data_IF_009661700139
#
_entry.id   IF_009661700139
#
_cell.length_a   1.000
_cell.length_b   1.000
_cell.length_c   1.000
_cell.angle_alpha   90.00
_cell.angle_beta   90.00
_cell.angle_gamma   90.00
#
_symmetry.space_group_name_H-M   'P 1'
#
loop_
_entity.id
_entity.type
_entity.pdbx_description
1 polymer ?
#
# COMPACT_ATOMS: atom_id res chain seq x y z
N UNK A 1 5.13 -20.89 14.22
CA UNK A 1 6.93 -20.98 14.42
C UNK A 1 7.59 -20.43 13.65
N UNK A 2 7.49 -21.38 12.23
CA UNK A 2 8.25 -21.27 11.46
C UNK A 2 8.31 -19.52 10.42
N UNK A 3 7.43 -19.00 10.67
CA UNK A 3 7.22 -17.37 9.97
C UNK A 3 8.12 -16.75 11.17
N UNK A 4 8.14 -17.11 12.18
CA UNK A 4 8.88 -16.03 13.95
C UNK A 4 10.42 -16.34 13.07
N UNK A 5 10.91 -17.16 13.43
CA UNK A 5 12.04 -17.51 12.94
C UNK A 5 13.13 -17.13 11.79
N UNK A 6 11.63 -17.02 10.37
CA UNK A 6 12.43 -16.13 9.16
C UNK A 6 12.47 -14.54 9.81
N UNK A 7 11.15 -13.97 10.57
CA UNK A 7 11.23 -12.57 10.71
C UNK A 7 12.82 -12.73 11.32
N UNK A 8 13.02 -12.92 12.65
CA UNK A 8 14.34 -13.26 13.46
C UNK A 8 15.44 -12.89 12.71
N UNK A 9 15.52 -13.82 11.50
CA UNK A 9 16.85 -13.96 10.92
C UNK A 9 17.11 -12.73 10.03
N UNK A 10 15.36 -12.07 9.08
CA UNK A 10 15.55 -11.21 8.43
C UNK A 10 16.04 -9.51 9.06
N UNK A 11 15.66 -9.62 10.30
CA UNK A 11 15.87 -8.43 11.28
C UNK A 11 17.48 -8.65 11.68
N UNK A 12 18.11 -9.58 11.94
CA UNK A 12 19.76 -9.59 12.27
C UNK A 12 20.30 -9.59 10.63
N UNK A 13 20.11 -9.96 9.84
CA UNK A 13 20.59 -9.52 8.09
C UNK A 13 20.44 -8.31 8.30
N UNK A 14 19.01 -7.64 8.74
CA UNK A 14 19.28 -5.80 8.56
C UNK A 14 20.16 -5.28 9.21
N UNK A 15 20.14 -5.30 10.40
CA UNK A 15 21.22 -4.97 11.32
C UNK A 15 22.81 -5.01 10.80
N UNK A 16 22.97 -6.13 10.75
CA UNK A 16 24.66 -6.58 10.14
C UNK A 16 24.85 -5.59 8.95
N UNK A 17 23.69 -5.45 7.84
CA UNK A 17 24.32 -4.61 6.93
C UNK A 17 24.36 -3.39 7.43
N UNK A 18 23.33 -3.05 8.04
CA UNK A 18 23.33 -1.32 8.44
C UNK A 18 24.40 -0.60 9.30
N UNK A 19 25.10 -2.10 9.96
CA UNK A 19 26.34 -1.80 10.73
C UNK A 19 27.86 -1.69 9.87
N UNK A 20 27.87 -2.30 9.12
CA UNK A 20 28.53 -2.89 7.81
C UNK A 20 28.33 -1.41 6.84
N UNK A 21 27.55 -1.47 6.63
CA UNK A 21 27.40 0.13 5.93
C UNK A 21 26.39 0.77 5.60
N UNK A 22 26.48 1.64 6.34
CA UNK A 22 25.31 3.18 6.59
C UNK A 22 24.56 3.67 5.75
N UNK A 23 25.20 4.00 5.28
CA UNK A 23 24.71 4.63 3.80
C UNK A 23 23.75 4.47 2.65
N UNK A 24 24.19 2.89 2.98
CA UNK A 24 23.13 2.39 1.75
C UNK A 24 22.31 2.25 1.78
N UNK A 25 20.68 2.99 1.46
CA UNK A 25 19.52 2.35 1.02
C UNK A 25 19.40 0.87 1.56
N UNK A 26 18.61 0.61 2.77
CA UNK A 26 17.89 -0.43 3.11
C UNK A 26 16.36 -0.80 2.80
N UNK A 27 16.43 -1.86 1.78
CA UNK A 27 14.83 -2.41 1.60
C UNK A 27 14.69 -3.44 2.28
N UNK A 28 13.68 -3.41 3.41
CA UNK A 28 13.17 -4.72 3.99
C UNK A 28 11.73 -5.62 3.70
N UNK A 29 12.23 -6.85 4.00
CA UNK A 29 10.36 -7.52 3.79
C UNK A 29 10.62 -8.14 5.05
N UNK A 30 9.02 -8.07 5.80
CA UNK A 30 8.73 -8.96 6.92
C UNK A 30 7.32 -9.40 6.76
N UNK A 31 7.50 -10.28 7.71
CA UNK A 31 6.15 -10.94 7.40
C UNK A 31 5.11 -10.97 8.82
N UNK A 32 5.02 -11.16 9.90
CA UNK A 32 4.53 -10.46 11.18
C UNK A 32 4.88 -8.65 11.37
N UNK A 33 3.40 -8.42 11.60
CA UNK A 33 3.78 -6.61 12.10
C UNK A 33 3.91 -6.43 12.83
N UNK A 34 4.41 -7.59 14.05
CA UNK A 34 4.76 -7.05 15.70
C UNK A 34 6.41 -7.25 15.59
N UNK A 35 6.94 -7.46 14.21
CA UNK A 35 8.58 -7.73 14.07
C UNK A 35 8.96 -6.08 13.14
N UNK A 36 8.22 -5.32 12.22
CA UNK A 36 7.96 -4.29 11.90
C UNK A 36 8.96 -3.19 12.59
N UNK A 37 8.39 -3.00 13.94
CA UNK A 37 9.37 -1.77 14.82
C UNK A 37 10.57 -2.46 15.01
N UNK A 38 11.19 -3.30 14.71
CA UNK A 38 12.56 -3.82 14.95
C UNK A 38 13.48 -3.27 13.33
N UNK A 39 12.92 -3.25 12.54
CA UNK A 39 13.71 -2.70 11.62
C UNK A 39 13.19 -1.38 10.96
N UNK A 40 12.38 -0.25 11.36
CA UNK A 40 11.74 0.76 11.66
C UNK A 40 12.99 1.72 11.42
N UNK A 41 13.96 1.47 11.22
CA UNK A 41 15.48 2.20 10.61
C UNK A 41 15.21 2.11 9.16
N UNK A 42 15.69 1.01 8.66
CA UNK A 42 15.53 1.12 7.18
C UNK A 42 14.56 2.00 6.36
N UNK A 43 15.30 2.27 5.15
CA UNK A 43 14.40 3.03 4.39
C UNK A 43 13.12 2.95 3.91
N UNK A 44 13.22 1.59 3.56
CA UNK A 44 11.61 0.76 3.26
C UNK A 44 11.41 -0.55 3.31
N UNK A 45 10.47 -0.57 4.33
CA UNK A 45 9.95 -1.63 4.95
C UNK A 45 8.41 -1.96 4.21
N UNK A 46 8.33 -3.46 4.06
CA UNK A 46 7.10 -4.08 3.35
C UNK A 46 6.46 -5.19 4.31
N UNK A 47 5.63 -4.83 5.14
CA UNK A 47 5.31 -5.72 5.81
C UNK A 47 3.80 -6.67 5.36
N UNK A 48 4.51 -8.05 4.74
CA UNK A 48 3.10 -9.30 4.50
C UNK A 48 1.62 -8.95 4.83
N UNK A 49 1.59 -9.20 6.16
CA UNK A 49 0.30 -9.62 6.62
C UNK A 49 -0.09 -8.35 6.45
N UNK A 50 0.30 -7.24 7.09
CA UNK A 50 -0.52 -6.23 7.10
C UNK A 50 -1.44 -5.79 5.58
N UNK A 51 0.14 -5.83 4.86
CA UNK A 51 -0.71 -5.96 2.97
C UNK A 51 -1.85 -7.04 3.09
N UNK A 52 -1.40 -7.86 3.10
CA UNK A 52 -2.31 -9.26 2.55
C UNK A 52 -3.59 -8.96 3.42
N UNK A 53 -3.77 -8.21 4.83
CA UNK A 53 -5.17 -8.45 4.89
C UNK A 53 -5.84 -6.80 5.14
N UNK A 54 -5.41 -6.10 4.50
CA UNK A 54 -5.78 -4.50 4.46
C UNK A 54 -6.37 -5.07 3.20
N UNK A 55 -5.66 -5.91 2.10
CA UNK A 55 -6.24 -6.20 0.66
C UNK A 55 -7.48 -6.42 0.68
N UNK A 56 -7.66 -7.84 1.68
CA UNK A 56 -8.85 -9.12 1.68
C UNK A 56 -9.87 -8.19 2.86
N UNK A 57 -9.84 -7.22 3.33
CA UNK A 57 -10.51 -6.17 3.96
C UNK A 57 -11.21 -5.31 2.90
N UNK A 58 -9.99 -4.80 2.12
CA UNK A 58 -10.51 -3.93 1.23
C UNK A 58 -11.99 -4.34 -0.04
N UNK A 59 -11.48 -5.70 0.10
CA UNK A 59 -12.27 -6.55 -1.16
C UNK A 59 -13.58 -7.06 -0.77
N UNK A 60 -13.79 -6.69 0.79
CA UNK A 60 -14.84 -6.64 1.06
C UNK A 60 -15.58 -5.68 0.99
N UNK A 61 -14.85 -4.57 0.34
CA UNK A 61 -15.72 -3.09 0.45
C UNK A 61 -15.91 -2.77 -0.89
N UNK A 62 -14.94 -2.93 -1.66
CA UNK A 62 -15.23 -2.61 -3.12
C UNK A 62 -13.97 -3.50 -3.84
N UNK A 63 -15.37 -4.60 -4.97
CA UNK A 63 -14.91 -5.89 -5.56
C UNK A 63 -13.24 -5.90 -6.37
N UNK A 64 -12.55 -6.22 -6.23
CA UNK A 64 -11.17 -6.90 -6.86
C UNK A 64 -10.39 -5.78 -6.58
N UNK A 65 -10.45 -4.94 -5.04
CA UNK A 65 -9.21 -3.74 -5.04
C UNK A 65 -7.85 -4.29 -5.21
N UNK A 66 -7.60 -5.86 -4.53
CA UNK A 66 -6.24 -6.65 -4.56
C UNK A 66 -5.91 -6.43 -6.17
N UNK A 67 -7.09 -7.15 -7.22
CA UNK A 67 -6.15 -6.98 -8.62
C UNK A 67 -5.97 -5.28 -9.29
N UNK A 68 -6.49 -4.39 -8.78
CA UNK A 68 -6.28 -3.24 -8.66
C UNK A 68 -4.99 -2.87 -8.74
N UNK A 69 -4.36 -2.91 -7.52
CA UNK A 69 -3.46 -3.09 -6.67
C UNK A 69 -2.09 -3.66 -7.32
N UNK A 70 -2.69 -5.19 -7.25
CA UNK A 70 -1.56 -5.85 -8.35
C UNK A 70 -1.49 -5.16 -9.36
N UNK A 71 -2.03 -5.25 -10.50
CA UNK A 71 -1.77 -4.56 -11.81
C UNK A 71 -0.61 -3.26 -12.00
N UNK A 72 -1.13 -2.19 -10.79
CA UNK A 72 -0.74 -1.48 -10.55
C UNK A 72 1.01 -1.09 -10.40
N UNK A 73 1.21 -1.72 -8.96
CA UNK A 73 2.56 -2.29 -9.08
C UNK A 73 3.35 -3.48 -10.00
N UNK A 74 2.34 -4.08 -10.54
CA UNK A 74 3.23 -4.45 -11.71
C UNK A 74 3.55 -4.10 -13.23
N UNK A 75 4.63 -3.66 -13.54
CA UNK A 75 5.02 -2.62 -14.70
C UNK A 75 4.74 -3.68 -16.13
N UNK A 76 3.99 -3.11 -16.59
CA UNK A 76 3.54 -3.74 -17.59
C UNK A 76 3.50 -2.35 -19.04
N UNK A 77 3.38 -3.04 -20.29
CA UNK A 77 3.74 -1.79 -21.44
C UNK A 77 1.86 -1.99 -22.34
N UNK A 78 1.34 -2.48 -21.36
CA UNK A 78 -0.19 -2.32 -22.00
C UNK A 78 -0.27 -3.56 -23.53
N UNK A 79 0.52 -4.67 -23.86
CA UNK A 79 0.86 -5.12 -24.71
C UNK A 79 -0.31 -6.32 -24.61
N UNK A 80 -0.57 -6.88 -23.09
CA UNK A 80 -1.35 -7.99 -22.98
C UNK A 80 -2.45 -8.46 -23.62
N UNK A 81 -3.02 -9.32 -23.97
CA UNK A 81 -3.91 -9.36 -24.51
C UNK A 81 -4.63 -9.01 -26.01
N UNK A 82 -3.69 -8.04 -26.39
CA UNK A 82 -3.40 -7.68 -28.03
C UNK A 82 -3.74 -8.72 -28.87
N UNK A 83 -3.20 -9.97 -28.88
CA UNK A 83 -3.67 -11.32 -29.47
C UNK A 83 -5.29 -12.01 -29.33
N UNK A 84 -6.08 -11.62 -28.44
CA UNK A 84 -7.23 -12.37 -27.97
C UNK A 84 -8.26 -11.94 -28.79
N UNK A 85 -8.92 -12.72 -29.43
CA UNK A 85 -10.16 -12.68 -30.24
C UNK A 85 -11.18 -11.92 -29.24
N UNK A 86 -10.85 -12.25 -28.00
CA UNK A 86 -12.37 -11.32 -27.02
C UNK A 86 -12.28 -9.87 -26.99
N UNK A 87 -12.76 -8.82 -27.58
CA UNK A 87 -12.67 -7.52 -26.96
C UNK A 87 -12.21 -7.32 -25.79
N UNK A 88 -13.20 -7.87 -24.31
CA UNK A 88 -12.45 -7.48 -22.86
C UNK A 88 -11.04 -7.34 -22.72
N UNK A 89 -10.33 -8.28 -23.05
CA UNK A 89 -9.54 -8.90 -23.16
C UNK A 89 -8.31 -8.64 -23.31
N UNK A 90 -8.64 -7.59 -24.53
CA UNK A 90 -7.86 -6.64 -25.33
C UNK A 90 -7.73 -5.22 -24.58
N UNK A 91 -8.93 -4.79 -24.00
CA UNK A 91 -8.79 -3.62 -23.64
C UNK A 91 -8.69 -4.12 -22.08
N UNK A 92 -8.58 -5.10 -20.97
CA UNK A 92 -7.95 -5.42 -19.84
C UNK A 92 -6.77 -5.63 -19.98
N UNK A 93 -5.81 -6.43 -20.73
CA UNK A 93 -4.64 -6.52 -20.94
C UNK A 93 -3.90 -4.80 -21.44
N UNK A 94 -4.90 -3.95 -22.19
CA UNK A 94 -4.16 -2.69 -22.51
C UNK A 94 -4.44 -1.78 -20.99
N UNK A 95 -5.16 -2.03 -20.06
CA UNK A 95 -5.23 -1.21 -19.17
C UNK A 95 -4.33 -2.06 -17.47
N UNK A 96 -3.93 -2.97 -18.25
CA UNK A 96 -3.13 -3.65 -17.19
C UNK A 96 -1.93 -2.97 -17.26
N UNK A 97 -1.67 -2.73 -18.57
CA UNK A 97 -0.30 -1.13 -18.31
C UNK A 97 -0.08 -0.06 -17.60
N UNK A 98 -1.64 0.19 -16.68
CA UNK A 98 -1.31 1.21 -16.58
C UNK A 98 -0.26 1.49 -14.96
N UNK A 99 0.58 2.54 -14.82
CA UNK A 99 1.27 2.74 -13.43
C UNK A 99 1.22 3.92 -13.14
N UNK A 100 2.14 3.79 -11.75
CA UNK A 100 1.95 5.08 -11.16
C UNK A 100 2.72 5.72 -11.13
N UNK A 101 2.96 7.32 -11.89
CA UNK A 101 4.08 7.82 -12.06
C UNK A 101 3.59 9.10 -10.86
N UNK A 102 5.37 9.71 -10.70
CA UNK A 102 5.12 11.12 -10.45
C UNK A 102 5.85 12.35 -11.04
N UNK A 103 5.49 13.16 -11.14
CA UNK A 103 6.27 14.66 -11.92
C UNK A 103 5.63 15.84 -10.77
N UNK A 104 6.50 16.92 -11.04
CA UNK A 104 6.63 18.18 -10.33
C UNK A 104 5.60 18.71 -11.48
N UNK A 105 4.69 19.71 -11.12
CA UNK A 105 3.50 20.13 -11.47
C UNK A 105 4.10 21.26 -12.63
N UNK A 106 5.26 22.15 -12.54
CA UNK A 106 5.92 23.02 -12.93
C UNK A 106 6.88 22.60 -14.37
N UNK A 107 6.94 21.19 -14.26
CA UNK A 107 8.16 20.30 -15.24
C UNK A 107 7.06 19.36 -15.95
N UNK A 108 5.91 19.49 -15.63
CA UNK A 108 4.93 18.70 -16.62
C UNK A 108 4.20 19.36 -17.72
N UNK A 109 4.22 18.67 -18.80
CA UNK A 109 3.63 19.35 -19.98
C UNK A 109 1.68 19.39 -19.51
N UNK A 110 1.89 18.19 -19.06
CA UNK A 110 -0.38 17.78 -18.84
C UNK A 110 -0.30 18.51 -17.77
N UNK A 111 0.24 18.89 -17.02
CA UNK A 111 -0.11 19.77 -15.71
C UNK A 111 0.21 21.41 -15.34
N UNK A 112 1.15 21.65 -16.23
CA UNK A 112 1.66 23.50 -16.10
C UNK A 112 0.73 24.59 -16.03
N UNK A 113 -0.43 24.21 -17.03
CA UNK A 113 -1.57 24.68 -17.75
C UNK A 113 -2.34 25.16 -16.10
N UNK A 114 -2.32 24.29 -15.38
CA UNK A 114 -3.38 23.92 -14.21
C UNK A 114 -2.40 24.27 -12.75
N UNK A 115 -1.37 25.42 -13.13
CA UNK A 115 -0.73 26.12 -11.78
C UNK A 115 -1.79 27.17 -11.47
N UNK A 116 -2.16 26.80 -10.06
CA UNK A 116 -2.70 27.87 -9.34
C UNK A 116 -4.52 27.57 -9.12
N UNK A 117 -4.70 26.58 -9.85
CA UNK A 117 -6.20 26.15 -9.67
C UNK A 117 -5.94 25.11 -9.15
N UNK A 118 -7.63 24.28 -8.66
CA UNK A 118 -7.73 23.45 -7.96
C UNK A 118 -7.15 22.05 -8.07
N UNK A 119 -7.08 21.09 -7.38
CA UNK A 119 -6.76 19.76 -7.35
C UNK A 119 -7.73 18.95 -8.76
N UNK A 120 -9.34 19.23 -8.08
CA UNK A 120 -10.25 18.44 -8.75
C UNK A 120 -10.48 19.15 -10.18
N UNK A 121 -10.26 20.43 -10.43
CA UNK A 121 -10.13 20.81 -11.23
C UNK A 121 -9.06 20.30 -12.64
N UNK A 122 -7.81 20.41 -12.15
CA UNK A 122 -6.64 19.84 -12.87
C UNK A 122 -6.59 18.32 -13.12
N UNK A 123 -7.08 17.30 -12.63
CA UNK A 123 -7.63 16.15 -12.39
C UNK A 123 -8.55 15.98 -13.62
N UNK A 124 -9.75 16.49 -13.74
CA UNK A 124 -11.06 16.70 -14.78
C UNK A 124 -10.35 17.01 -16.26
N UNK A 125 -9.77 17.94 -16.41
CA UNK A 125 -8.92 18.65 -17.60
C UNK A 125 -8.02 18.10 -18.18
N UNK A 126 -7.16 17.11 -17.22
CA UNK A 126 -5.92 15.89 -18.04
C UNK A 126 -6.17 15.22 -18.20
N UNK A 127 -7.54 14.54 -17.51
CA UNK A 127 -8.10 13.29 -17.81
C UNK A 127 -8.66 13.23 -19.27
N UNK A 128 -9.70 14.53 -19.39
CA UNK A 128 -10.37 15.11 -20.71
C UNK A 128 -9.30 14.83 -21.48
N UNK A 129 -8.01 15.59 -21.59
CA UNK A 129 -7.22 16.02 -22.36
C UNK A 129 -6.19 15.21 -22.92
N UNK A 130 -5.95 14.38 -22.17
CA UNK A 130 -4.55 13.39 -22.51
C UNK A 130 -5.37 12.05 -21.78
N UNK A 131 -6.38 11.46 -21.14
CA UNK A 131 -6.61 10.35 -20.70
C UNK A 131 -5.31 10.19 -19.40
N UNK A 132 -5.32 11.10 -18.59
CA UNK A 132 -3.98 11.21 -17.36
C UNK A 132 -5.12 11.09 -16.30
N UNK A 133 -5.35 10.24 -15.40
CA UNK A 133 -5.89 9.90 -14.08
C UNK A 133 -4.83 11.14 -12.75
N UNK A 134 -5.06 11.80 -12.26
CA UNK A 134 -4.61 12.00 -10.84
C UNK A 134 -4.73 11.90 -9.77
N UNK A 135 -4.42 11.03 -8.92
CA UNK A 135 -4.33 10.64 -7.82
C UNK A 135 -4.02 11.56 -6.36
N UNK A 136 -3.03 12.31 -6.42
CA UNK A 136 -2.56 12.62 -4.95
C UNK A 136 -1.50 13.68 -5.69
N UNK A 137 -1.31 14.98 -4.32
CA UNK A 137 0.02 15.52 -4.55
C UNK A 137 0.82 15.29 -3.15
N UNK A 138 1.64 15.88 -3.50
CA UNK A 138 3.16 15.96 -2.59
C UNK A 138 3.42 17.55 -2.84
N UNK A 139 3.72 18.18 -1.62
CA UNK A 139 3.92 19.75 -0.95
C UNK A 139 5.48 19.81 -0.87
N UNK A 140 6.11 20.69 -1.49
CA UNK A 140 7.57 20.51 -1.26
C UNK A 140 8.00 20.77 -0.01
N UNK A 141 6.81 21.36 1.19
CA UNK A 141 7.24 21.96 2.32
C UNK A 141 7.14 20.08 3.05
N UNK A 142 6.04 19.86 3.06
CA UNK A 142 5.32 18.20 3.15
C UNK A 142 5.66 17.11 2.93
N UNK A 143 6.41 16.23 3.85
CA UNK A 143 7.07 14.62 3.55
C UNK A 143 5.53 13.85 3.07
N UNK A 144 4.60 14.00 3.93
CA UNK A 144 3.60 13.21 3.30
C UNK A 144 2.69 13.47 2.37
N UNK A 145 2.43 12.41 1.21
CA UNK A 145 1.41 12.32 0.06
C UNK A 145 0.46 12.63 0.50
N UNK A 146 -0.88 13.69 -0.43
CA UNK A 146 -2.05 13.49 0.07
C UNK A 146 -3.13 12.90 -1.02
N UNK A 147 -3.67 11.91 -0.76
CA UNK A 147 -4.26 11.52 -1.77
C UNK A 147 -5.78 11.99 -1.95
N UNK A 148 -6.00 12.23 -3.14
CA UNK A 148 -7.47 13.28 -4.06
C UNK A 148 -7.64 14.41 -2.71
N UNK A 149 -7.01 15.67 -2.82
CA UNK A 149 -7.37 16.44 -1.89
C UNK A 149 -8.44 17.47 -2.37
N UNK A 150 -9.29 17.98 -1.70
CA UNK A 150 -10.66 18.43 -1.88
C UNK A 150 -10.48 19.56 -2.65
N UNK A 151 -11.29 20.34 -3.35
CA UNK A 151 -11.17 21.99 -4.05
C UNK A 151 -10.63 23.23 -3.59
N UNK A 152 -10.54 22.92 -1.86
CA UNK A 152 -9.62 23.64 -1.23
C UNK A 152 -8.40 23.66 -1.30
N UNK A 153 -7.68 22.45 -2.13
CA UNK A 153 -6.45 22.56 -2.39
C UNK A 153 -6.11 23.18 -3.39
N UNK A 154 -4.98 23.89 -3.49
CA UNK A 154 -5.09 24.51 -4.58
C UNK A 154 -3.03 24.17 -5.14
N UNK A 155 -3.14 24.07 -6.39
CA UNK A 155 -1.70 23.29 -7.29
C UNK A 155 -0.72 24.48 -7.24
N UNK A 156 0.63 24.00 -6.78
CA UNK A 156 1.53 25.21 -7.04
C UNK A 156 2.81 24.39 -7.59
N UNK A 157 3.52 25.27 -8.93
CA UNK A 157 4.46 25.12 -9.49
C UNK A 157 5.48 23.76 -9.19
N UNK A 158 5.42 24.22 -7.84
CA UNK A 158 6.83 23.12 -7.01
C UNK A 158 6.00 22.11 -6.49
N UNK A 159 4.86 21.43 -6.68
CA UNK A 159 4.36 20.54 -5.92
C UNK A 159 4.62 19.27 -6.49
N UNK A 160 4.67 18.50 -6.38
CA UNK A 160 4.61 17.04 -6.83
C UNK A 160 3.59 16.56 -7.40
N UNK A 161 2.98 15.90 -8.64
CA UNK A 161 1.67 15.64 -8.43
C UNK A 161 1.80 13.61 -9.04
N UNK A 162 0.89 13.17 -8.40
CA UNK A 162 1.11 12.00 -9.24
C UNK A 162 -0.20 10.89 -9.80
N UNK A 163 0.17 10.56 -10.29
CA UNK A 163 -0.73 10.49 -11.75
C UNK A 163 -0.85 8.83 -12.44
N UNK A 164 -2.06 8.01 -13.10
CA UNK A 164 -1.96 7.15 -13.69
C UNK A 164 -1.56 7.31 -15.29
N UNK A 165 -0.79 6.84 -15.66
CA UNK A 165 -1.02 6.27 -17.05
C UNK A 165 -0.55 5.26 -17.38
N UNK A 166 -0.24 4.72 -18.83
CA UNK A 166 0.41 3.44 -19.58
C UNK A 166 1.93 4.17 -19.93
N UNK A 167 2.06 5.09 -19.87
CA UNK A 167 3.35 5.25 -20.13
C UNK A 167 4.11 6.83 -19.35
N UNK A 168 4.99 6.68 -18.72
CA UNK A 168 5.77 8.08 -18.42
C UNK A 168 5.63 9.24 -19.19
N UNK A 169 5.28 10.34 -18.82
CA UNK A 169 5.35 11.90 -19.76
C UNK A 169 6.25 11.95 -20.29
N UNK A 170 7.64 11.90 -19.50
CA UNK A 170 9.10 12.16 -20.35
C UNK A 170 9.05 11.07 -21.76
N UNK A 171 8.67 10.18 -21.55
CA UNK A 171 9.10 8.94 -22.92
C UNK A 171 7.68 9.19 -23.53
N UNK A 172 6.06 9.79 -22.92
CA UNK A 172 5.51 10.51 -24.07
C UNK A 172 5.46 11.32 -24.52
N UNK A 173 6.20 12.85 -23.82
CA UNK A 173 6.60 13.75 -24.66
C UNK A 173 7.43 13.74 -25.84
N UNK A 174 8.70 12.51 -25.36
CA UNK A 174 9.19 12.40 -27.41
C UNK A 174 8.22 11.99 -28.32
N UNK A 175 7.27 11.14 -28.40
CA UNK A 175 5.95 10.85 -29.17
C UNK A 175 5.56 12.02 -29.87
N UNK A 176 4.72 13.41 -28.72
CA UNK A 176 4.69 14.01 -29.33
C UNK A 176 5.55 15.34 -30.23
N UNK A 177 6.89 14.92 -29.60
CA UNK A 177 7.71 16.02 -30.41
C UNK A 177 8.08 15.54 -31.74
N UNK A 178 7.81 14.06 -31.87
CA UNK A 178 8.13 12.92 -33.18
C UNK A 178 6.72 13.33 -33.97
N UNK A 179 6.09 13.23 -33.76
CA UNK A 179 3.89 13.79 -34.42
C UNK A 179 4.18 15.30 -34.94
N UNK A 180 4.70 15.91 -33.89
CA UNK A 180 5.11 17.51 -34.14
C UNK A 180 6.08 18.02 -35.66
N UNK A 181 7.18 17.35 -35.35
CA UNK A 181 8.06 17.65 -36.76
C UNK A 181 7.86 16.56 -37.59
N UNK A 182 6.87 15.40 -37.71
CA UNK A 182 6.52 14.64 -38.41
C UNK A 182 4.77 15.67 -39.38
N UNK A 183 4.26 16.50 -38.65
CA UNK A 183 3.46 17.30 -39.14
C UNK A 183 3.74 18.77 -39.94
N UNK A 184 4.92 18.80 -40.06
CA UNK A 184 6.06 20.18 -40.93
C UNK A 184 6.27 19.40 -41.91
N UNK A 185 6.45 18.79 -42.60
CA UNK A 185 6.85 18.08 -43.78
C UNK A 185 5.96 16.90 -44.66
N UNK A 186 5.12 18.10 -45.16
CA UNK A 186 4.22 17.73 -46.39
C UNK A 186 4.85 18.05 -47.87
N UNK A 187 5.83 16.85 -48.45
CA UNK A 187 6.03 17.19 -49.93
C UNK A 187 6.38 15.76 -50.39
N UNK A 188 5.59 15.81 -51.69
CA UNK A 188 5.50 14.23 -52.67
C UNK A 188 6.62 13.49 -52.83
N UNK A 189 6.55 11.95 -53.08
CA UNK A 189 6.88 11.10 -53.77
C UNK A 189 7.82 10.73 -53.40
N UNK A 190 8.35 9.27 -52.97
CA UNK A 190 8.49 8.16 -53.68
C UNK A 190 8.60 6.74 -53.40
N UNK A 191 8.20 5.44 -53.56
CA UNK A 191 7.94 4.15 -53.05
C UNK A 191 9.65 3.93 -54.00
N UNK A 192 10.90 3.36 -53.03
CA UNK A 192 11.76 2.04 -53.68
C UNK A 192 12.71 2.49 -52.53
N UNK A 193 12.99 1.41 -51.96
CA UNK A 193 14.28 0.76 -51.06
C UNK A 193 14.94 1.36 -50.42
N UNK A 194 15.51 0.75 -49.25
CA UNK A 194 16.52 0.10 -48.74
C UNK A 194 16.95 0.95 -47.17
N UNK A 195 17.78 0.73 -46.25
CA UNK A 195 17.03 -0.60 -45.03
C UNK A 195 17.62 0.21 -44.24
N UNK A 196 17.46 -0.40 -42.87
CA UNK A 196 17.79 -0.35 -41.65
C UNK A 196 18.46 0.48 -40.84
N UNK A 197 17.79 1.26 -39.54
CA UNK A 197 18.57 2.49 -38.46
C UNK A 197 17.65 2.64 -37.77
N UNK A 198 17.33 1.99 -37.15
CA UNK A 198 17.15 1.77 -35.86
C UNK A 198 17.99 1.97 -34.36
N UNK A 199 17.68 3.00 -33.38
CA UNK A 199 19.22 3.42 -32.84
C UNK A 199 19.10 1.60 -31.51
N UNK A 200 20.18 1.57 -31.39
CA UNK A 200 19.83 0.23 -30.53
C UNK A 200 20.33 0.38 -29.31
N UNK A 201 19.34 0.41 -28.67
CA UNK A 201 19.39 0.63 -27.00
C UNK A 201 17.91 -0.34 -26.48
N UNK A 202 17.94 -1.47 -26.97
CA UNK A 202 16.83 -2.19 -26.67
C UNK A 202 17.59 -3.72 -27.26
N UNK A 203 17.95 -4.72 -26.20
CA UNK A 203 17.95 -5.80 -26.04
C UNK A 203 18.34 -6.35 -24.55
N UNK A 204 17.97 -7.64 -23.85
CA UNK A 204 18.41 -7.61 -22.22
C UNK A 204 17.11 -7.02 -21.38
N UNK A 205 16.09 -7.19 -21.50
CA UNK A 205 15.35 -7.02 -20.31
C UNK A 205 14.02 -8.29 -20.71
N UNK A 206 14.20 -9.50 -21.60
CA UNK A 206 13.58 -10.31 -21.39
C UNK A 206 14.23 -12.06 -21.32
N UNK A 207 14.23 -12.27 -19.67
CA UNK A 207 14.42 -13.43 -19.47
C UNK A 207 13.58 -13.78 -18.01
N UNK A 208 12.54 -15.02 -18.12
CA UNK A 208 11.86 -14.92 -16.89
C UNK A 208 10.96 -15.10 -15.46
N UNK A 209 10.08 -15.02 -16.25
CA UNK A 209 8.88 -15.56 -15.26
C UNK A 209 10.08 -16.67 -14.56
N UNK A 210 10.04 -16.14 -13.17
CA UNK A 210 10.63 -17.29 -12.06
C UNK A 210 9.03 -17.75 -10.99
N UNK A 211 8.71 -18.55 -11.11
CA UNK A 211 7.60 -19.31 -10.45
C UNK A 211 9.09 -19.33 -9.38
N UNK A 212 8.15 -19.79 -7.96
CA UNK A 212 9.27 -20.13 -6.97
C UNK A 212 8.77 -21.57 -6.43
N UNK A 213 9.52 -22.85 -7.08
CA UNK A 213 9.43 -23.98 -6.74
C UNK A 213 10.34 -24.75 -6.05
N UNK A 214 9.83 -24.83 -4.97
CA UNK A 214 11.03 -25.94 -4.08
C UNK A 214 11.18 -27.62 -4.59
N UNK A 215 12.31 -27.44 -4.62
CA UNK A 215 12.72 -28.82 -4.07
C UNK A 215 13.95 -29.02 -3.94
N UNK A 216 14.85 -29.92 -2.75
CA UNK A 216 15.68 -30.65 -2.79
C UNK A 216 16.80 -31.30 -3.40
N UNK A 217 18.11 -30.72 -3.17
CA UNK A 217 19.13 -31.59 -3.35
C UNK A 217 20.07 -31.59 -1.91
N UNK A 218 20.45 -32.98 -1.71
CA UNK A 218 22.06 -33.18 -0.47
C UNK A 218 23.17 -32.91 -0.92
N UNK A 219 24.34 -33.10 -0.57
CA UNK A 219 25.42 -32.03 -1.01
C UNK A 219 26.47 -32.42 -1.93
N UNK A 220 27.50 -32.35 -2.67
CA UNK A 220 28.27 -32.77 -3.18
C UNK A 220 29.94 -31.68 -2.81
N UNK A 221 31.00 -32.18 -2.25
CA UNK A 221 32.25 -31.31 -1.44
C UNK A 221 32.59 -30.77 -3.00
N UNK A 222 33.31 -29.60 -2.63
CA UNK A 222 34.54 -29.20 -2.99
C UNK A 222 35.24 -28.11 -1.96
N UNK A 223 35.99 -28.12 -1.89
CA UNK A 223 37.02 -27.57 -0.38
C UNK A 223 37.58 -26.34 -0.78
N UNK A 224 37.37 -25.22 -0.21
CA UNK A 224 38.30 -24.18 -0.26
C UNK A 224 38.44 -23.48 1.29
N UNK A 225 39.69 -23.72 2.17
CA UNK A 225 39.89 -23.81 3.55
C UNK A 225 40.26 -22.51 3.31
N UNK A 226 39.93 -21.06 4.14
CA UNK A 226 40.86 -20.16 4.78
C UNK A 226 40.97 -20.11 6.31
N UNK A 227 41.96 -20.35 6.41
CA UNK A 227 42.87 -20.21 7.86
C UNK A 227 42.63 -18.81 8.54
N UNK A 228 41.77 -18.96 9.62
CA UNK A 228 42.46 -17.51 10.52
C UNK A 228 43.77 -17.14 11.07
N UNK A 229 43.98 -15.81 10.79
CA UNK A 229 45.55 -15.09 11.69
C UNK A 229 45.48 -15.75 12.83
N UNK A 230 46.92 -15.83 13.98
CA UNK A 230 47.40 -16.20 14.46
C UNK A 230 47.16 -15.11 15.48
N UNK A 231 46.53 -15.70 16.91
CA UNK A 231 46.15 -15.24 18.39
C UNK A 231 47.78 -14.42 18.79
N UNK A 232 47.45 -13.27 19.58
CA UNK A 232 48.66 -12.76 19.66
C UNK A 232 47.87 -12.06 21.40
N UNK A 233 48.49 -12.84 22.92
CA UNK A 233 48.10 -12.68 23.87
C UNK A 233 48.55 -10.84 24.07
N UNK A 234 47.41 -10.18 24.22
CA UNK A 234 48.07 -9.19 25.78
C UNK A 234 46.62 -8.28 26.05
N UNK A 235 46.29 -8.34 27.60
CA UNK A 235 44.95 -8.33 27.55
C UNK A 235 44.19 -6.91 27.89
N UNK A 236 42.91 -6.84 27.38
CA UNK A 236 42.17 -6.06 28.32
C UNK A 236 40.99 -6.09 27.40
N UNK A 237 39.87 -6.76 28.46
CA UNK A 237 38.43 -6.77 27.78
C UNK A 237 37.84 -5.29 27.68
N UNK A 238 37.52 -4.89 26.52
CA UNK A 238 36.36 -4.11 25.97
C UNK A 238 34.91 -4.05 26.35
N UNK A 239 34.04 -3.67 27.10
CA UNK A 239 32.67 -4.31 27.07
C UNK A 239 32.40 -3.61 25.74
N UNK A 240 31.32 -4.93 25.20
CA UNK A 240 30.12 -4.50 24.12
C UNK A 240 29.15 -3.89 24.40
N UNK A 241 29.07 -2.99 24.11
CA UNK A 241 27.62 -1.72 24.42
C UNK A 241 28.36 -0.40 24.34
N UNK A 242 27.60 0.02 23.62
CA UNK A 242 26.99 1.85 23.47
C UNK A 242 26.14 2.17 24.29
N UNK A 243 26.50 3.47 24.68
CA UNK A 243 25.44 3.58 26.03
C UNK A 243 24.27 3.63 24.96
N UNK A 244 22.82 3.02 25.32
CA UNK A 244 21.11 3.41 25.11
C UNK A 244 21.24 5.23 25.61
N UNK A 245 20.59 5.76 25.13
CA UNK A 245 20.62 7.24 24.56
C UNK A 245 19.08 7.25 25.67
N UNK A 246 19.04 7.39 26.39
CA UNK A 246 17.73 7.87 27.83
C UNK A 246 17.19 8.79 26.96
N UNK A 247 15.54 8.41 26.93
CA UNK A 247 14.37 8.95 26.20
C UNK A 247 14.64 10.61 26.77
N UNK A 248 14.23 11.41 25.73
CA UNK A 248 13.54 12.79 26.26
C UNK A 248 12.29 12.94 25.34
N UNK A 249 11.52 12.88 26.54
CA UNK A 249 10.02 13.30 26.63
C UNK A 249 8.91 13.29 25.41
N UNK A 250 7.99 12.28 25.51
CA UNK A 250 6.84 12.39 24.61
C UNK A 250 5.80 13.37 25.18
N UNK A 251 6.09 14.82 25.23
CA UNK A 251 5.80 15.76 25.70
C UNK A 251 5.58 16.50 24.32
N UNK A 252 5.76 16.19 22.99
CA UNK A 252 5.53 17.39 21.92
C UNK A 252 4.70 16.70 20.94
N UNK A 253 4.00 15.94 20.62
CA UNK A 253 2.92 15.39 20.10
C UNK A 253 1.78 16.75 20.25
N UNK A 254 1.86 17.95 20.09
CA UNK A 254 0.46 18.76 19.75
C UNK A 254 -0.68 18.02 19.53
N UNK A 255 -1.86 17.87 19.85
CA UNK A 255 -3.04 17.39 19.16
C UNK A 255 -2.93 18.05 17.41
N UNK A 256 -2.68 18.13 16.73
CA UNK A 256 -3.32 18.45 15.51
C UNK A 256 -4.82 18.71 15.44
N UNK A 257 -5.19 19.89 16.23
CA UNK A 257 -6.63 20.17 15.66
C UNK A 257 -7.39 19.46 13.80
N UNK A 258 -7.34 18.26 14.22
CA UNK A 258 -8.19 18.21 12.99
C UNK A 258 -9.91 17.91 12.94
N UNK A 259 -10.58 18.80 13.99
CA UNK A 259 -11.73 18.77 13.63
C UNK A 259 -12.25 19.91 13.54
N UNK A 260 -12.15 19.42 12.06
CA UNK A 260 -12.57 20.85 10.99
C UNK A 260 -12.88 19.61 9.61
N UNK A 261 -12.79 18.81 9.33
CA UNK A 261 -13.48 17.68 8.05
C UNK A 261 -14.69 17.11 8.21
N UNK A 262 -15.47 18.35 8.64
CA UNK A 262 -16.92 18.11 8.09
C UNK A 262 -16.69 17.98 6.28
N UNK A 263 -16.77 16.79 6.38
CA UNK A 263 -17.20 16.59 4.54
C UNK A 263 -18.94 17.01 4.86
N UNK A 264 -19.28 17.57 4.22
CA UNK A 264 -20.43 17.70 3.46
C UNK A 264 -20.98 17.03 2.56
N UNK A 265 -21.40 15.73 3.08
CA UNK A 265 -22.13 14.84 2.38
C UNK A 265 -23.28 14.15 3.30
N UNK A 266 -23.53 15.07 4.64
CA UNK A 266 -24.70 15.35 5.22
C UNK A 266 -26.02 16.20 4.38
N UNK A 267 -26.34 15.63 3.65
CA UNK A 267 -27.44 16.26 2.13
C UNK A 267 -28.62 14.89 2.49
N UNK A 268 -29.57 15.26 3.32
CA UNK A 268 -30.56 14.93 3.05
C UNK A 268 -31.10 13.52 3.81
N UNK A 269 -31.47 13.20 4.73
CA UNK A 269 -32.86 13.22 5.70
C UNK A 269 -32.51 12.99 7.38
N UNK A 270 -32.87 14.02 7.77
CA UNK A 270 -33.29 14.09 9.59
C UNK A 270 -34.36 12.93 9.90
N UNK A 271 -33.48 11.55 10.64
CA UNK A 271 -34.44 10.90 11.51
C UNK A 271 -33.79 11.09 12.45
N UNK A 272 -34.28 11.99 13.68
CA UNK A 272 -33.98 11.35 14.98
C UNK A 272 -34.76 9.78 15.07
N UNK A 273 -33.91 8.69 15.29
CA UNK A 273 -34.54 8.24 16.13
C UNK A 273 -34.11 6.67 16.27
N UNK A 274 -33.47 6.29 17.13
CA UNK A 274 -33.44 4.73 17.88
C UNK A 274 -31.60 3.92 17.89
N UNK A 275 -30.82 4.16 17.20
CA UNK A 275 -29.51 4.00 17.19
C UNK A 275 -28.24 4.64 17.05
N UNK A 276 -28.43 5.69 17.53
CA UNK A 276 -27.62 7.14 17.82
C UNK A 276 -26.08 6.89 18.71
N UNK A 277 -26.73 5.92 19.89
CA UNK A 277 -26.34 6.21 21.33
C UNK A 277 -24.87 4.11 21.28
N UNK A 278 -25.04 3.74 20.10
CA UNK A 278 -24.26 2.47 20.35
C UNK A 278 -22.98 2.21 19.96
N UNK A 279 -22.50 3.48 19.59
CA UNK A 279 -21.27 3.69 19.01
C UNK A 279 -20.69 5.23 19.34
N UNK A 280 -19.00 5.24 19.54
CA UNK A 280 -18.36 6.59 19.66
C UNK A 280 -17.23 5.85 18.78
N UNK A 281 -17.03 7.60 17.81
CA UNK A 281 -15.79 7.51 17.30
C UNK A 281 -14.60 7.90 17.84
N UNK A 282 -13.68 6.66 18.25
CA UNK A 282 -12.13 6.72 18.49
C UNK A 282 -11.26 5.69 18.11
N UNK A 283 -10.38 6.32 18.95
CA UNK A 283 -8.93 5.17 18.36
C UNK A 283 -9.43 3.80 19.19
N UNK A 284 -8.90 2.85 18.84
CA UNK A 284 -8.39 1.49 19.65
C UNK A 284 -7.75 1.79 20.58
N UNK A 285 -8.13 1.56 21.59
CA UNK A 285 -7.45 1.32 23.32
C UNK A 285 -6.26 0.54 22.95
N UNK A 286 -6.01 -0.85 22.75
CA UNK A 286 -5.56 -1.77 22.88
C UNK A 286 -4.95 -2.09 21.32
N UNK A 287 -3.55 -1.38 21.15
CA UNK A 287 -3.05 -1.92 19.48
C UNK A 287 -2.40 -3.30 19.82
N UNK A 288 -1.97 -4.32 19.46
CA UNK A 288 -1.84 -5.48 19.34
C UNK A 288 -0.27 -6.14 19.68
N UNK A 289 0.14 -4.61 18.19
CA UNK A 289 1.54 -4.71 18.42
C UNK A 289 2.34 -3.16 18.32
N UNK A 290 3.38 -3.04 18.47
CA UNK A 290 4.12 -1.76 18.25
C UNK A 290 4.50 -1.39 16.68
N UNK A 291 3.91 -0.16 16.71
CA UNK A 291 4.09 0.60 15.69
C UNK A 291 3.15 0.05 14.53
N UNK A 292 1.97 0.01 14.86
CA UNK A 292 0.43 -0.11 14.05
C UNK A 292 -0.12 1.61 14.22
N UNK A 293 -0.73 1.61 12.75
CA UNK A 293 -1.04 3.06 12.38
C UNK A 293 -2.56 3.30 12.91
N UNK A 294 -2.29 4.70 13.71
CA UNK A 294 -3.95 4.03 14.72
C UNK A 294 -5.27 5.18 13.52
N UNK A 295 -6.05 4.41 13.21
CA UNK A 295 -7.27 5.13 13.11
C UNK A 295 -8.05 5.16 14.10
N UNK A 296 -8.85 6.05 13.37
CA UNK A 296 -10.18 6.31 14.11
C UNK A 296 -11.51 5.62 13.53
N UNK A 297 -11.88 4.41 14.53
CA UNK A 297 -12.84 3.30 14.41
C UNK A 297 -14.58 4.20 14.91
N UNK A 298 -15.04 3.10 14.80
CA UNK A 298 -17.01 3.02 15.49
C UNK A 298 -16.39 2.07 16.29
N UNK A 299 -16.25 2.74 17.44
CA UNK A 299 -15.81 1.72 18.93
C UNK A 299 -17.17 1.95 19.07
N UNK A 300 -17.49 0.42 20.62
CA UNK A 300 -18.68 0.32 21.46
C UNK A 300 -18.38 1.24 22.76
N UNK A 301 -19.27 1.78 23.30
CA UNK A 301 -19.12 2.48 24.37
C UNK A 301 -18.67 2.29 26.00
N UNK A 302 -19.12 1.19 25.97
CA UNK A 302 -18.57 0.01 27.16
C UNK A 302 -18.13 -1.81 26.28
N UNK A 303 -16.78 -1.80 26.68
CA UNK A 303 -15.93 -3.21 26.57
C UNK A 303 -16.82 -4.24 26.36
N UNK A 304 -17.24 -4.81 25.21
CA UNK A 304 -17.55 -6.13 25.08
C UNK A 304 -16.73 -7.40 26.17
N UNK A 305 -17.74 -8.19 26.71
CA UNK A 305 -17.07 -9.25 27.59
C UNK A 305 -16.54 -10.32 26.60
N UNK A 306 -15.57 -11.08 27.38
CA UNK A 306 -14.89 -12.25 25.87
C UNK A 306 -15.86 -13.17 25.82
N UNK A 307 -16.60 -13.62 26.78
CA UNK A 307 -17.91 -14.07 26.02
C UNK A 307 -18.64 -14.18 25.29
N UNK A 308 -19.04 -12.68 25.48
CA UNK A 308 -19.91 -12.21 24.12
C UNK A 308 -19.67 -12.29 22.67
N UNK A 309 -17.95 -12.69 22.40
CA UNK A 309 -17.00 -12.77 21.30
C UNK A 309 -17.31 -13.64 20.52
N UNK A 310 -18.04 -14.89 21.58
CA UNK A 310 -17.61 -16.43 20.97
C UNK A 310 -19.55 -16.51 20.86
N UNK A 311 -19.73 -17.31 19.77
CA UNK A 311 -21.12 -17.33 18.55
C UNK A 311 -21.39 -18.80 19.41
N UNK A 312 -20.67 -20.01 19.69
CA UNK A 312 -20.80 -20.94 18.91
C UNK A 312 -21.56 -21.62 21.05
N UNK A 313 -21.33 -20.81 21.94
CA UNK A 313 -21.70 -20.60 23.42
C UNK A 313 -22.69 -19.75 24.16
N UNK A 314 -23.92 -19.97 24.03
CA UNK A 314 -24.82 -18.89 24.53
C UNK A 314 -23.90 -18.62 26.31
N UNK A 315 -24.19 -17.15 26.66
CA UNK A 315 -23.30 -16.70 27.96
C UNK A 315 -24.69 -15.56 28.83
N UNK A 316 -24.41 -15.13 29.84
CA UNK A 316 -25.15 -14.87 31.11
C UNK A 316 -26.02 -12.84 30.18
N UNK A 317 -24.84 -12.72 29.05
CA UNK A 317 -25.45 -11.62 28.42
C UNK A 317 -26.17 -11.55 27.22
N UNK A 318 -25.91 -12.86 26.66
CA UNK A 318 -26.37 -13.29 25.27
C UNK A 318 -26.99 -14.87 25.23
N UNK A 319 -28.04 -14.96 24.86
CA UNK A 319 -28.40 -16.61 24.98
C UNK A 319 -28.55 -17.25 23.70
N UNK A 320 -28.02 -16.44 22.42
CA UNK A 320 -27.94 -17.09 21.17
C UNK A 320 -27.28 -17.96 20.83
N UNK A 321 -26.80 -18.96 20.83
CA UNK A 321 -26.41 -19.93 20.34
C UNK A 321 -25.68 -20.10 18.43
N UNK A 322 -26.81 -19.44 17.59
CA UNK A 322 -26.75 -18.81 16.29
C UNK A 322 -26.23 -17.99 15.80
N UNK A 323 -25.38 -17.88 14.79
CA UNK A 323 -24.95 -16.34 14.28
C UNK A 323 -26.51 -16.01 13.67
N UNK A 324 -27.24 -16.66 13.13
CA UNK A 324 -28.31 -16.56 12.57
C UNK A 324 -29.62 -15.68 13.34
N UNK A 325 -29.65 -16.16 14.72
CA UNK A 325 -30.36 -15.97 15.72
C UNK A 325 -29.85 -14.40 16.05
N UNK A 326 -28.73 -13.50 15.84
CA UNK A 326 -28.84 -12.00 16.28
C UNK A 326 -29.59 -11.44 15.07
N UNK A 327 -29.56 -11.79 14.15
CA UNK A 327 -30.75 -10.94 13.47
C UNK A 327 -30.12 -9.81 12.84
N UNK A 328 -28.73 -9.93 12.04
CA UNK A 328 -27.96 -8.72 11.34
C UNK A 328 -28.56 -8.68 10.42
N UNK A 329 -28.47 -7.10 10.62
CA UNK A 329 -29.29 -6.41 9.45
C UNK A 329 -29.08 -6.94 7.71
N UNK A 330 -27.34 -6.51 7.97
CA UNK A 330 -26.40 -6.57 6.80
C UNK A 330 -25.73 -7.72 6.36
N UNK A 331 -25.42 -7.38 5.33
CA UNK A 331 -24.92 -9.10 4.66
C UNK A 331 -23.28 -9.75 5.93
N UNK A 332 -23.46 -10.69 5.92
CA UNK A 332 -22.00 -11.53 6.95
C UNK A 332 -20.61 -11.60 6.56
N UNK A 333 -19.34 -11.03 6.86
CA UNK A 333 -18.21 -11.41 6.39
C UNK A 333 -18.14 -12.35 7.07
N UNK A 334 -17.24 -13.56 6.32
CA UNK A 334 -16.81 -15.12 7.21
C UNK A 334 -15.41 -14.73 7.04
N UNK A 335 -14.30 -14.63 7.82
CA UNK A 335 -12.79 -15.19 7.76
C UNK A 335 -12.43 -16.43 8.56
N UNK A 336 -12.35 -16.74 7.66
CA UNK A 336 -11.38 -18.11 7.70
C UNK A 336 -9.68 -17.93 8.46
N UNK A 337 -8.96 -18.55 9.43
CA UNK A 337 -7.76 -18.11 8.95
C UNK A 337 -7.62 -19.46 10.50
N UNK A 338 -6.11 -19.60 10.70
CA UNK A 338 -5.49 -20.74 11.22
C UNK A 338 -5.89 -20.32 13.03
N UNK A 339 -5.40 -19.21 13.09
CA UNK A 339 -5.25 -18.67 14.17
C UNK A 339 -5.23 -17.15 14.46
N UNK A 340 -5.86 -16.64 15.52
CA UNK A 340 -5.98 -15.48 15.95
C UNK A 340 -5.33 -14.40 15.73
N UNK A 341 -4.21 -14.42 14.53
CA UNK A 341 -3.02 -13.82 14.84
C UNK A 341 -3.07 -12.13 14.56
N UNK A 342 -2.09 -11.55 14.84
CA UNK A 342 -2.55 -10.06 15.15
C UNK A 342 -2.61 -8.98 13.56
N UNK A 343 -2.51 -9.72 12.24
CA UNK A 343 -2.53 -9.70 10.91
C UNK A 343 -4.03 -9.27 11.15
N UNK A 344 -5.27 -10.05 11.83
CA UNK A 344 -6.59 -10.02 11.45
C UNK A 344 -6.84 -8.59 12.09
N UNK A 345 -6.29 -8.05 12.88
CA UNK A 345 -6.45 -6.52 13.48
C UNK A 345 -6.24 -5.36 12.05
N UNK A 346 -5.37 -5.80 11.74
CA UNK A 346 -5.67 -4.65 10.58
C UNK A 346 -6.81 -5.08 9.31
N UNK A 347 -7.05 -6.52 9.11
CA UNK A 347 -8.48 -6.88 8.44
C UNK A 347 -9.59 -6.10 8.96
N UNK A 348 -9.69 -6.04 10.33
CA UNK A 348 -11.04 -4.84 10.99
C UNK A 348 -11.02 -3.91 10.91
N UNK A 349 -9.83 -3.14 10.80
CA UNK A 349 -9.65 -1.71 11.02
C UNK A 349 -10.38 -0.95 9.98
N UNK A 350 -9.81 -1.50 8.45
CA UNK A 350 -10.33 -0.66 7.25
C UNK A 350 -12.23 -1.09 7.17
N UNK A 351 -12.45 -1.94 7.74
CA UNK A 351 -13.69 -2.24 7.71
C UNK A 351 -14.41 -1.35 8.90
N UNK A 352 -13.83 -0.82 10.07
CA UNK A 352 -14.76 -0.06 11.08
C UNK A 352 -14.26 1.17 11.22
N UNK A 353 -13.33 1.66 9.93
CA UNK A 353 -12.98 3.28 9.72
C UNK A 353 -14.33 4.23 10.29
N UNK A 354 -14.19 5.76 10.50
CA UNK A 354 -14.50 6.41 10.89
C UNK A 354 -15.69 6.64 9.50
N UNK A 355 -14.76 7.33 8.48
CA UNK A 355 -15.00 7.42 7.09
C UNK A 355 -16.07 6.37 6.73
N UNK A 356 -16.19 5.22 7.23
CA UNK A 356 -17.60 4.64 6.58
C UNK A 356 -18.93 4.55 7.41
N UNK A 357 -19.95 4.98 6.65
CA UNK A 357 -20.95 5.18 7.13
C UNK A 357 -22.01 4.12 8.08
N UNK A 358 -22.60 4.72 8.90
CA UNK A 358 -22.81 3.41 10.37
C UNK A 358 -23.57 2.47 9.47
N UNK A 359 -24.71 3.13 8.73
CA UNK A 359 -25.68 2.12 8.17
C UNK A 359 -25.07 1.12 7.13
N UNK A 360 -23.70 1.33 6.54
CA UNK A 360 -23.22 0.21 6.04
C UNK A 360 -22.01 -1.02 6.49
N UNK A 361 -21.95 -1.15 7.81
CA UNK A 361 -21.62 -1.57 8.77
C UNK A 361 -21.65 -3.32 8.68
N UNK A 362 -20.26 -4.08 8.29
CA UNK A 362 -20.82 -5.39 7.79
C UNK A 362 -20.52 -6.14 9.18
N UNK A 363 -21.26 -7.12 9.39
CA UNK A 363 -20.71 -7.98 10.77
C UNK A 363 -20.07 -8.41 10.30
N UNK A 364 -18.77 -8.94 10.94
CA UNK A 364 -17.51 -10.12 10.86
C UNK A 364 -17.55 -11.31 11.93
N UNK A 365 -17.60 -12.34 11.11
CA UNK A 365 -17.22 -13.51 12.23
C UNK A 365 -15.91 -14.25 11.32
N UNK A 366 -14.91 -14.15 12.77
CA UNK A 366 -13.85 -15.66 12.29
C UNK A 366 -13.62 -16.28 12.66
N UNK A 367 -13.61 -17.21 11.48
CA UNK A 367 -13.78 -18.80 11.97
C UNK A 367 -12.29 -19.38 12.16
N UNK A 368 -12.09 -19.98 13.15
CA UNK A 368 -10.39 -20.06 13.66
C UNK A 368 -10.41 -21.61 14.14
N UNK A 369 -9.21 -22.13 13.47
CA UNK A 369 -9.30 -23.46 13.44
C UNK A 369 -8.51 -23.93 14.82
N UNK A 370 -7.46 -23.12 15.90
CA UNK A 370 -7.05 -22.98 17.00
C UNK A 370 -7.51 -21.66 17.90
N UNK A 371 -7.94 -21.95 18.64
CA UNK A 371 -8.77 -20.87 19.65
C UNK A 371 -7.51 -20.82 20.64
#
# INVERSE_FOLDING_TARGET
LYYSHMDHQTILRAWAVKDFAPNCPLYVQILKPENKFHVKFADHVVCEEEFKYAMLALNCLCPATSTLITLLVHTSRGQEGQQSPEQWQRMYGRCSGNEVYHIRLGDSMFFRDYNSKSFTYAAFHAHKKYGVCLIGVKREDNKSILLNPGPRHIMSASDTCYYINITKEENSAFIFRQEEDQGKGRGHCDILNSPSGLPVHSIIASMGTVAMDFQNTSPTESGIKLAPPPENEQGSRRPSIAPVLEFADSASLLPCDLISDQSEDEAGQSDEDVTANEFVKGYPPNSPYIGSSPTLCHLLHQKAHFCCLRLDQSCEHVSFEDAKAYGFQNKLIIVSAETAGNGLYNFIVPLRAYYRPRRELNPIVLLLDNL
#
